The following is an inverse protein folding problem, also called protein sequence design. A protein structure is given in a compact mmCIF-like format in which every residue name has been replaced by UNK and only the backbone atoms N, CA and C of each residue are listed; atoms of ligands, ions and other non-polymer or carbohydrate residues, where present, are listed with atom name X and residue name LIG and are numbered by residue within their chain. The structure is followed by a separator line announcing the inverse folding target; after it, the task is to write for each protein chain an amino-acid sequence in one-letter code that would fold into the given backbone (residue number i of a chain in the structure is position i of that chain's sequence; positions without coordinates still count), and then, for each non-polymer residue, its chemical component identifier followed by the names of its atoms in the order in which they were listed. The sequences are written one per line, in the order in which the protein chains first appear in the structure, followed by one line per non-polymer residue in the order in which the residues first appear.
data_IF_703833928470
#
_entry.id   IF_703833928470
#
_cell.length_a   1.000
_cell.length_b   1.000
_cell.length_c   1.000
_cell.angle_alpha   90.00
_cell.angle_beta   90.00
_cell.angle_gamma   90.00
#
_symmetry.space_group_name_H-M   'P 1'
#
loop_
_entity.id
_entity.type
_entity.pdbx_description
1 polymer ?
#
# COMPACT_ATOMS: atom_id res chain seq x y z
N UNK A 1 -20.51 -22.49 -28.38
CA UNK A 1 -20.32 -21.69 -28.46
C UNK A 1 -21.02 -21.54 -26.79
N UNK A 2 -20.08 -20.83 -25.63
CA UNK A 2 -20.77 -20.65 -25.08
C UNK A 2 -19.62 -20.13 -23.48
N UNK A 3 -18.47 -19.61 -24.10
CA UNK A 3 -17.34 -18.95 -23.35
C UNK A 3 -17.67 -17.61 -22.23
N UNK A 4 -17.85 -18.30 -21.13
CA UNK A 4 -18.12 -17.63 -19.72
C UNK A 4 -16.77 -17.74 -18.91
N UNK A 5 -15.92 -17.33 -20.04
CA UNK A 5 -14.36 -17.67 -18.80
C UNK A 5 -14.36 -16.64 -17.80
N UNK A 6 -14.96 -16.91 -16.78
CA UNK A 6 -14.67 -16.26 -15.36
C UNK A 6 -13.47 -15.46 -15.25
N UNK A 7 -13.78 -14.13 -15.04
CA UNK A 7 -12.17 -12.88 -14.42
C UNK A 7 -11.27 -13.61 -13.99
N UNK A 8 -11.34 -14.36 -13.32
CA UNK A 8 -11.10 -15.20 -12.03
C UNK A 8 -9.85 -16.44 -12.46
N UNK A 9 -9.39 -17.26 -13.47
CA UNK A 9 -8.84 -18.56 -13.84
C UNK A 9 -7.54 -18.72 -13.87
N UNK A 10 -6.94 -17.53 -13.47
CA UNK A 10 -5.06 -17.68 -13.72
C UNK A 10 -4.58 -17.04 -12.26
N UNK A 11 -3.77 -17.33 -12.22
CA UNK A 11 -3.54 -17.49 -10.36
C UNK A 11 -3.13 -16.35 -9.52
N UNK A 12 -4.17 -16.26 -8.88
CA UNK A 12 -3.72 -14.54 -7.66
C UNK A 12 -3.52 -13.85 -8.00
N UNK A 13 -3.31 -13.23 -8.84
CA UNK A 13 -2.81 -11.37 -9.16
C UNK A 13 -1.35 -11.33 -8.55
N UNK A 14 -0.27 -11.53 -9.62
CA UNK A 14 1.27 -11.64 -9.35
C UNK A 14 1.39 -9.88 -8.83
N UNK A 15 0.64 -8.62 -8.75
CA UNK A 15 1.15 -7.56 -8.71
C UNK A 15 0.79 -7.54 -6.72
N UNK A 16 -0.28 -8.50 -6.42
CA UNK A 16 -0.66 -8.26 -4.93
C UNK A 16 -0.30 -8.95 -4.47
N UNK A 17 0.57 -10.25 -5.10
CA UNK A 17 0.68 -11.27 -4.34
C UNK A 17 2.50 -10.93 -4.01
N UNK A 18 3.35 -10.04 -4.98
CA UNK A 18 4.71 -9.57 -4.52
C UNK A 18 4.66 -8.71 -3.62
N UNK A 19 3.70 -7.23 -3.68
CA UNK A 19 3.33 -6.34 -2.93
C UNK A 19 3.20 -6.81 -1.34
N UNK A 20 2.59 -7.39 -1.33
CA UNK A 20 2.29 -8.44 -0.08
C UNK A 20 3.32 -9.73 0.61
N UNK A 21 4.25 -9.64 -0.56
CA UNK A 21 5.60 -10.62 0.42
C UNK A 21 6.51 -10.08 0.30
N UNK A 22 6.82 -8.85 -0.38
CA UNK A 22 7.94 -8.10 0.04
C UNK A 22 7.56 -7.34 1.54
N UNK A 23 6.54 -7.14 2.50
CA UNK A 23 6.47 -6.81 3.51
C UNK A 23 5.84 -8.39 4.46
N UNK A 24 6.00 -9.43 3.64
CA UNK A 24 5.69 -10.34 4.64
C UNK A 24 6.67 -10.47 6.00
N UNK A 25 6.23 -11.32 7.46
CA UNK A 25 7.28 -11.63 8.15
C UNK A 25 7.72 -13.17 7.22
N UNK A 26 9.25 -13.48 8.04
CA UNK A 26 9.70 -14.43 7.26
C UNK A 26 8.45 -15.30 8.08
N UNK A 27 8.86 -16.79 7.09
CA UNK A 27 8.36 -18.16 6.74
C UNK A 27 8.24 -18.49 8.30
N UNK A 28 8.51 -18.46 9.49
CA UNK A 28 8.31 -18.89 10.38
C UNK A 28 7.53 -18.18 11.75
N UNK A 29 7.16 -16.71 10.87
CA UNK A 29 6.12 -16.11 12.16
C UNK A 29 6.64 -15.02 13.39
N UNK A 30 8.39 -15.12 12.98
CA UNK A 30 8.97 -14.63 13.97
C UNK A 30 9.07 -12.81 13.77
N UNK A 31 8.64 -11.69 14.69
CA UNK A 31 9.13 -10.50 14.35
C UNK A 31 10.45 -10.50 13.56
N UNK A 32 10.70 -9.65 12.25
CA UNK A 32 11.46 -9.82 11.35
C UNK A 32 12.33 -8.38 12.42
N UNK A 33 11.90 -7.70 13.45
CA UNK A 33 12.58 -6.80 13.66
C UNK A 33 12.18 -7.02 15.28
N UNK A 34 13.14 -6.37 16.30
CA UNK A 34 13.26 -6.33 17.33
C UNK A 34 11.58 -5.55 18.16
N UNK A 35 11.09 -5.83 18.51
CA UNK A 35 9.45 -5.19 19.00
C UNK A 35 9.52 -3.85 19.66
N UNK A 36 10.61 -4.07 20.55
CA UNK A 36 11.38 -3.33 21.87
C UNK A 36 12.11 -2.14 21.32
N UNK A 37 12.25 -2.14 20.12
CA UNK A 37 13.36 -0.59 18.94
C UNK A 37 12.60 0.37 18.68
N UNK A 38 13.56 1.49 18.36
CA UNK A 38 12.61 2.39 18.09
C UNK A 38 11.74 2.85 17.36
N UNK A 39 10.76 2.84 16.62
CA UNK A 39 9.93 2.88 15.58
C UNK A 39 10.58 3.67 14.22
N UNK A 40 11.61 4.24 14.35
CA UNK A 40 12.10 4.49 13.31
C UNK A 40 13.60 3.40 12.39
N UNK A 41 13.85 2.84 13.81
CA UNK A 41 14.73 1.75 13.55
C UNK A 41 13.84 0.18 13.06
N UNK A 42 12.91 0.41 13.52
CA UNK A 42 11.82 -0.82 13.21
C UNK A 42 11.77 -0.72 11.47
N UNK A 43 11.56 0.47 11.06
CA UNK A 43 10.30 1.36 10.25
C UNK A 43 11.90 0.90 8.93
N UNK A 44 12.93 1.32 9.24
CA UNK A 44 14.28 0.86 8.54
C UNK A 44 14.25 -0.64 8.21
N UNK A 45 14.55 -1.20 9.15
CA UNK A 45 14.68 -2.60 9.28
C UNK A 45 13.60 -3.03 8.25
N UNK A 46 12.17 -2.99 8.27
CA UNK A 46 11.71 -3.61 7.34
C UNK A 46 11.39 -3.31 5.94
N UNK A 47 11.98 -1.68 5.69
CA UNK A 47 11.93 -1.12 4.15
C UNK A 47 13.30 -2.12 3.83
N UNK A 48 14.72 -2.38 4.69
CA UNK A 48 15.50 -2.58 4.15
C UNK A 48 15.19 -4.09 3.86
N UNK A 49 14.41 -4.89 4.33
CA UNK A 49 13.99 -6.12 3.72
C UNK A 49 12.90 -6.30 2.58
N UNK A 50 11.98 -5.44 2.79
CA UNK A 50 11.33 -5.30 1.59
C UNK A 50 12.24 -4.90 0.43
N UNK A 51 13.04 -4.32 0.68
CA UNK A 51 14.09 -3.64 -0.86
C UNK A 51 14.72 -4.90 -1.19
N UNK A 52 15.96 -5.91 -0.32
CA UNK A 52 16.00 -6.85 -0.43
C UNK A 52 15.16 -8.05 -1.34
N UNK A 53 14.06 -8.31 -0.94
CA UNK A 53 13.20 -9.31 -1.46
C UNK A 53 12.61 -8.55 -2.83
N UNK A 54 12.51 -6.87 -2.90
CA UNK A 54 12.05 -6.63 -4.42
C UNK A 54 13.34 -6.79 -5.07
N UNK A 55 14.35 -6.67 -5.01
CA UNK A 55 15.90 -6.97 -5.80
C UNK A 55 15.77 -8.21 -6.04
N UNK A 56 15.72 -9.25 -5.28
CA UNK A 56 15.46 -10.68 -5.38
C UNK A 56 14.30 -11.11 -6.70
N UNK A 57 13.24 -10.34 -6.54
CA UNK A 57 12.34 -10.84 -7.96
C UNK A 57 12.46 -9.89 -9.03
N UNK A 58 13.59 -9.20 -8.95
CA UNK A 58 14.08 -8.55 -10.21
C UNK A 58 13.96 -7.26 -10.16
N UNK A 59 13.13 -6.65 -9.65
CA UNK A 59 12.50 -5.50 -9.40
C UNK A 59 13.76 -4.47 -9.94
N UNK A 60 13.35 -3.33 -9.76
CA UNK A 60 14.28 -2.09 -9.65
C UNK A 60 13.48 -1.76 -8.43
N UNK A 61 14.33 -0.71 -7.24
CA UNK A 61 14.02 -0.25 -6.21
C UNK A 61 14.44 1.29 -6.23
N UNK A 62 13.46 1.88 -5.86
CA UNK A 62 13.45 3.25 -5.13
C UNK A 62 13.04 3.68 -4.10
N UNK A 63 13.86 3.69 -3.00
CA UNK A 63 13.02 4.17 -1.54
C UNK A 63 13.80 5.44 -0.94
N UNK A 64 12.70 6.21 -1.27
CA UNK A 64 12.40 7.22 -0.58
C UNK A 64 12.96 7.91 0.79
N UNK A 65 12.53 6.69 1.65
CA UNK A 65 12.81 7.24 2.84
C UNK A 65 11.95 6.14 4.04
N UNK A 66 12.52 6.33 4.86
CA UNK A 66 12.18 5.54 6.74
C UNK A 66 11.30 6.40 7.27
N UNK A 67 11.27 7.68 7.55
CA UNK A 67 10.99 8.74 8.64
C UNK A 67 9.95 9.40 7.34
N UNK A 68 9.09 9.41 6.15
CA UNK A 68 8.46 10.71 5.58
C UNK A 68 7.48 10.57 6.31
N UNK A 69 7.30 11.65 7.19
CA UNK A 69 6.24 12.49 7.59
C UNK A 69 6.15 13.33 6.91
N UNK A 70 4.45 13.50 7.04
CA UNK A 70 3.32 14.29 6.21
C UNK A 70 2.33 14.36 6.53
N UNK A 71 1.27 15.63 6.01
CA UNK A 71 -0.51 15.27 5.58
C UNK A 71 -0.67 14.50 4.48
N UNK A 72 -1.59 13.56 4.64
CA UNK A 72 -1.72 12.76 3.62
C UNK A 72 -1.41 12.86 2.15
N UNK A 73 -2.35 14.24 2.36
CA UNK A 73 -2.27 14.60 0.75
C UNK A 73 -1.16 15.08 0.51
N UNK A 74 -0.20 15.90 1.20
CA UNK A 74 1.34 15.96 0.68
C UNK A 74 1.92 15.06 0.21
N UNK A 75 1.90 14.27 1.53
CA UNK A 75 2.71 12.43 0.52
C UNK A 75 1.99 12.04 -0.46
N UNK A 76 1.10 11.64 -0.71
CA UNK A 76 0.08 11.36 -1.97
C UNK A 76 1.05 12.38 -2.99
N UNK A 77 0.64 13.56 -3.04
CA UNK A 77 0.74 14.30 -4.03
C UNK A 77 2.11 14.37 -4.70
N UNK A 78 3.15 13.84 -4.01
CA UNK A 78 4.91 13.28 -4.31
C UNK A 78 4.74 11.56 -4.86
N UNK A 79 4.21 10.93 -4.24
CA UNK A 79 3.98 9.69 -4.08
C UNK A 79 3.41 9.42 -5.61
N UNK A 80 2.59 10.15 -5.82
CA UNK A 80 1.97 9.78 -7.10
C UNK A 80 2.34 10.30 -8.44
N UNK A 81 3.26 11.80 -8.30
CA UNK A 81 3.71 12.33 -9.35
C UNK A 81 4.83 11.72 -9.66
N UNK A 82 5.82 11.26 -8.77
CA UNK A 82 6.68 10.05 -9.03
C UNK A 82 6.71 8.96 -9.70
N UNK A 83 5.34 8.33 -9.26
CA UNK A 83 4.89 7.32 -10.13
C UNK A 83 4.81 7.26 -11.63
N UNK A 84 3.51 8.19 -11.39
CA UNK A 84 2.86 9.11 -12.89
C UNK A 84 3.98 9.31 -13.70
N UNK A 85 5.12 10.24 -13.25
CA UNK A 85 6.16 10.39 -13.96
C UNK A 85 7.46 9.01 -14.89
N UNK A 86 7.18 8.33 -13.30
CA UNK A 86 8.24 7.11 -13.48
C UNK A 86 7.77 6.08 -14.65
N UNK A 87 5.87 5.94 -14.76
CA UNK A 87 5.21 5.44 -15.98
C UNK A 87 5.40 6.05 -17.33
N UNK A 88 4.96 7.40 -17.18
CA UNK A 88 5.10 7.97 -18.33
C UNK A 88 6.59 8.32 -19.25
N UNK A 89 7.74 8.03 -18.56
CA UNK A 89 8.84 8.68 -18.98
C UNK A 89 9.45 7.37 -19.10
N UNK A 90 9.17 6.38 -18.60
CA UNK A 90 9.77 4.88 -18.37
C UNK A 90 11.14 5.34 -16.91
N UNK A 91 11.19 5.99 -16.70
CA UNK A 91 12.38 6.69 -15.48
C UNK A 91 12.05 6.62 -13.99
N UNK A 92 12.51 5.35 -13.12
CA UNK A 92 13.02 4.49 -13.26
C UNK A 92 12.06 3.35 -14.08
N UNK A 93 12.78 2.19 -15.44
CA UNK A 93 12.03 1.88 -15.79
C UNK A 93 11.90 0.57 -14.76
N UNK A 94 10.01 0.59 -15.45
CA UNK A 94 9.38 -0.88 -15.32
C UNK A 94 9.81 -2.46 -15.49
N UNK A 95 10.01 -3.33 -14.53
CA UNK A 95 9.15 -2.93 -13.46
C UNK A 95 10.19 -2.30 -11.39
N UNK A 96 9.33 -1.13 -11.39
CA UNK A 96 10.27 -0.87 -10.20
C UNK A 96 9.12 -0.83 -8.88
N UNK A 97 9.59 -0.86 -7.88
CA UNK A 97 8.95 -0.91 -6.81
C UNK A 97 9.46 0.51 -6.08
N UNK A 98 8.90 1.46 -5.72
CA UNK A 98 8.79 2.64 -4.72
C UNK A 98 8.28 2.47 -3.10
N UNK A 99 9.39 2.60 -2.30
CA UNK A 99 9.46 2.25 -0.73
C UNK A 99 9.75 3.36 -0.31
N UNK A 100 8.50 3.63 0.93
CA UNK A 100 8.39 4.71 1.66
C UNK A 100 7.91 4.19 2.96
N UNK A 101 8.58 4.62 4.39
CA UNK A 101 7.95 4.56 5.71
C UNK A 101 7.66 5.63 6.55
N UNK A 102 6.75 5.77 7.22
CA UNK A 102 6.81 7.07 8.57
C UNK A 102 5.51 6.77 9.02
N UNK A 103 4.70 8.32 9.63
CA UNK A 103 3.63 8.55 10.20
C UNK A 103 3.22 9.15 8.56
N UNK A 104 1.68 8.65 8.91
CA UNK A 104 0.79 9.36 7.62
C UNK A 104 -0.10 10.37 8.54
N UNK A 105 -0.64 11.74 8.09
CA UNK A 105 -1.18 12.64 9.27
C UNK A 105 -2.55 12.86 8.67
N UNK A 106 -3.91 13.26 8.99
CA UNK A 106 -4.66 14.39 8.62
C UNK A 106 -5.28 15.33 9.73
N UNK A 107 -4.90 16.29 9.67
CA UNK A 107 -5.50 17.38 10.44
C UNK A 107 -4.60 17.51 11.73
N UNK A 108 -2.95 16.59 11.58
CA UNK A 108 -2.01 16.66 12.73
C UNK A 108 -2.09 15.06 13.37
N UNK A 109 -3.54 14.62 13.16
CA UNK A 109 -3.57 12.96 13.38
C UNK A 109 -3.39 11.83 12.64
N UNK A 110 -2.28 11.07 13.06
CA UNK A 110 -1.64 9.83 12.56
C UNK A 110 -3.20 9.37 12.34
N UNK A 111 -2.87 8.73 10.84
CA UNK A 111 -4.24 7.67 10.47
C UNK A 111 -3.51 6.60 9.70
N UNK A 112 -4.45 5.49 9.34
CA UNK A 112 -3.33 3.83 9.16
C UNK A 112 -3.36 3.93 7.16
N UNK A 113 -2.78 2.84 7.06
CA UNK A 113 -2.88 2.58 5.34
C UNK A 113 -4.01 2.67 4.52
N UNK A 114 -5.33 2.57 5.06
CA UNK A 114 -6.72 2.72 4.48
C UNK A 114 -6.74 4.34 4.17
N UNK A 115 -6.46 5.63 4.49
CA UNK A 115 -6.49 6.79 4.23
C UNK A 115 -5.95 7.37 3.52
N UNK A 116 -4.44 6.82 3.91
CA UNK A 116 -3.23 6.77 2.95
C UNK A 116 -3.35 6.14 1.53
N UNK A 117 -4.07 5.16 0.87
CA UNK A 117 -4.49 4.86 -0.23
C UNK A 117 -5.75 5.24 -0.70
N UNK A 118 -6.50 5.42 -0.07
CA UNK A 118 -7.72 5.99 -0.82
C UNK A 118 -7.36 7.34 -1.09
N UNK A 119 -6.87 7.99 -0.47
CA UNK A 119 -5.94 9.66 -0.84
C UNK A 119 -5.28 9.27 -2.39
N UNK A 120 -4.50 8.05 -2.21
CA UNK A 120 -3.98 7.67 -3.32
C UNK A 120 -4.40 7.00 -4.23
N UNK A 121 -5.64 6.43 -4.16
CA UNK A 121 -6.32 5.76 -5.22
C UNK A 121 -6.82 7.07 -5.92
N UNK A 122 -7.71 8.03 -5.16
CA UNK A 122 -7.79 9.65 -6.02
C UNK A 122 -6.84 10.03 -7.04
N UNK A 123 -5.69 10.53 -6.25
CA UNK A 123 -4.80 10.70 -6.98
C UNK A 123 -4.10 10.60 -8.33
N UNK A 124 -4.34 8.56 -8.31
CA UNK A 124 -3.74 8.27 -9.57
C UNK A 124 -4.81 7.73 -10.18
N UNK A 125 -5.99 7.89 -10.10
CA UNK A 125 -7.29 7.98 -10.97
C UNK A 125 -7.84 6.63 -11.68
N UNK A 126 -6.95 5.13 -11.08
CA UNK A 126 -7.41 4.25 -11.61
C UNK A 126 -6.09 3.82 -12.86
N UNK A 127 -5.15 4.59 -12.78
CA UNK A 127 -3.89 4.08 -13.56
C UNK A 127 -3.25 2.78 -13.48
N UNK A 128 -3.72 2.03 -14.68
CA UNK A 128 -3.45 0.73 -15.21
C UNK A 128 -1.96 0.26 -14.77
N UNK A 129 -0.95 1.17 -14.58
CA UNK A 129 0.47 0.35 -14.60
C UNK A 129 0.28 0.34 -12.98
N UNK A 130 -0.04 0.92 -11.96
CA UNK A 130 0.32 1.43 -10.62
C UNK A 130 -0.53 0.40 -10.17
N UNK A 131 0.37 -0.45 -8.90
CA UNK A 131 -0.22 -1.23 -7.46
C UNK A 131 -0.13 -0.14 -6.69
N UNK A 132 -0.16 -0.25 -5.22
CA UNK A 132 0.08 0.17 -4.03
C UNK A 132 -0.30 -0.78 -3.14
N UNK A 133 0.34 -0.38 -1.60
CA UNK A 133 0.06 -1.56 -0.97
C UNK A 133 0.66 -0.51 0.32
N UNK A 134 0.15 -0.33 1.67
CA UNK A 134 0.32 -0.17 2.93
C UNK A 134 0.07 -1.08 3.84
N UNK A 135 0.87 -1.14 4.87
CA UNK A 135 0.69 -1.31 6.04
C UNK A 135 1.39 -1.14 7.41
N UNK A 136 0.49 -1.51 8.36
CA UNK A 136 1.15 -0.83 9.98
C UNK A 136 0.14 0.12 10.62
N UNK A 137 1.02 1.01 11.27
CA UNK A 137 0.18 2.05 11.81
C UNK A 137 -0.13 1.79 13.31
N UNK A 138 -0.81 2.78 14.18
CA UNK A 138 -1.70 2.41 15.40
C UNK A 138 -2.81 1.51 15.58
N UNK A 139 -2.55 0.51 16.40
CA UNK A 139 -3.84 -0.54 16.24
C UNK A 139 -4.61 0.32 17.35
N UNK A 140 -4.78 1.24 18.04
CA UNK A 140 -5.92 1.84 18.66
C UNK A 140 -6.16 3.19 18.28
N UNK A 141 -6.34 3.11 16.79
CA UNK A 141 -6.80 4.43 15.94
C UNK A 141 -8.44 3.43 15.14
N UNK A 142 -9.51 3.95 15.89
CA UNK A 142 -11.02 3.15 15.69
C UNK A 142 -10.92 3.59 14.24
N UNK A 143 -9.98 4.85 13.34
CA UNK A 143 -9.66 4.72 11.80
C UNK A 143 -8.62 3.90 11.28
N UNK A 144 -8.07 2.89 11.80
CA UNK A 144 -7.17 1.79 12.06
C UNK A 144 -7.58 0.76 11.18
N UNK A 145 -8.67 0.77 11.02
CA UNK A 145 -9.20 -0.42 10.17
C UNK A 145 -8.76 -1.30 8.82
N UNK A 146 -7.67 -2.60 8.86
CA UNK A 146 -7.17 -3.01 7.59
C UNK A 146 -5.23 -2.62 8.50
N UNK A 147 -4.89 -4.13 8.84
CA UNK A 147 -3.56 -3.57 9.13
C UNK A 147 -3.40 -3.91 7.63
N UNK A 148 -3.03 -4.13 6.18
CA UNK A 148 -2.48 -4.59 5.49
C UNK A 148 -3.33 -3.53 4.28
N UNK A 149 -4.04 -3.15 3.56
CA UNK A 149 -4.53 -2.41 2.43
C UNK A 149 -3.88 -2.63 1.01
N UNK A 150 -4.54 -2.81 0.34
CA UNK A 150 -4.24 -3.59 -1.44
C UNK A 150 -4.94 -2.16 -1.93
N UNK A 151 -4.18 -1.54 -3.01
CA UNK A 151 -4.74 -0.61 -4.24
C UNK A 151 -3.99 -1.00 -5.61
N UNK A 152 -5.56 -1.78 -6.26
CA UNK A 152 -5.38 -1.78 -7.56
C UNK A 152 -6.10 -1.18 -8.36
N UNK A 153 -5.73 -0.89 -9.91
CA UNK A 153 -6.00 0.52 -10.92
C UNK A 153 -7.53 0.16 -11.03
N UNK A 154 -8.21 -0.75 -10.57
CA UNK A 154 -9.45 -0.98 -10.67
C UNK A 154 -10.56 -0.90 -8.96
N UNK A 155 -9.97 -0.72 -8.24
CA UNK A 155 -10.22 -0.23 -7.21
C UNK A 155 -11.71 0.73 -6.90
N UNK A 156 -11.51 1.81 -7.63
CA UNK A 156 -12.62 3.10 -7.94
C UNK A 156 -13.58 2.53 -8.82
N UNK A 157 -13.46 1.70 -9.69
CA UNK A 157 -14.44 1.07 -10.52
C UNK A 157 -14.86 -0.20 -9.51
N UNK A 158 -14.70 -0.84 -9.00
CA UNK A 158 -15.27 -2.05 -8.08
C UNK A 158 -16.26 -1.08 -7.03
N UNK A 159 -15.24 -0.30 -6.02
CA UNK A 159 -15.94 0.90 -5.14
C UNK A 159 -17.69 1.32 -5.92
N UNK A 160 -17.76 2.27 -7.28
CA UNK A 160 -18.78 2.39 -7.97
C UNK A 160 -19.68 1.63 -8.10
N UNK A 161 -19.42 0.14 -8.59
CA UNK A 161 -19.86 -0.72 -8.47
C UNK A 161 -20.85 -1.11 -7.51
N UNK A 162 -19.87 -1.09 -6.46
CA UNK A 162 -20.98 -1.08 -4.81
C UNK A 162 -21.36 0.37 -4.36
N UNK A 163 -21.57 0.96 -4.95
CA UNK A 163 -22.60 2.26 -4.99
C UNK A 163 -21.97 3.08 -3.89
N UNK A 164 -20.22 2.74 -3.25
CA UNK A 164 -19.65 3.02 -2.58
C UNK A 164 -18.87 4.33 -3.03
N UNK A 165 -19.07 5.66 -2.53
CA UNK A 165 -18.13 6.64 -2.89
C UNK A 165 -16.63 6.74 -2.28
N UNK A 166 -15.68 6.89 -2.85
CA UNK A 166 -14.85 7.26 -2.21
C UNK A 166 -14.36 8.30 -1.96
N UNK A 167 -14.79 9.21 -2.35
CA UNK A 167 -14.68 11.04 -1.76
C UNK A 167 -15.45 11.18 -0.46
N UNK A 168 -16.87 10.55 -0.25
CA UNK A 168 -17.24 10.71 0.71
C UNK A 168 -16.89 9.83 2.01
N UNK A 169 -16.29 8.58 1.71
CA UNK A 169 -15.20 8.10 2.34
C UNK A 169 -14.10 8.24 3.14
N UNK A 170 -13.14 9.16 2.46
CA UNK A 170 -12.14 9.70 2.39
C UNK A 170 -12.35 11.07 3.42
N UNK A 171 -13.11 11.64 3.48
CA UNK A 171 -13.55 12.97 4.23
C UNK A 171 -14.31 12.70 5.23
N UNK A 172 -14.88 11.55 5.67
CA UNK A 172 -15.38 10.75 6.34
C UNK A 172 -14.49 10.44 7.90
N UNK A 173 -13.26 9.95 7.10
CA UNK A 173 -12.04 9.34 7.79
C UNK A 173 -12.24 7.64 7.76
N UNK A 174 -13.19 7.48 7.15
CA UNK A 174 -13.69 5.67 7.49
C UNK A 174 -13.10 4.69 5.50
N UNK A 175 -11.81 5.49 5.49
CA UNK A 175 -11.10 4.69 4.18
C UNK A 175 -11.51 3.39 4.05
N UNK A 176 -11.17 2.38 5.82
CA UNK A 176 -10.96 1.24 6.41
C UNK A 176 -12.58 0.71 5.33
N UNK A 177 -13.71 1.50 5.52
CA UNK A 177 -15.05 0.62 5.12
C UNK A 177 -14.73 0.16 3.59
N UNK A 178 -14.35 1.09 2.83
CA UNK A 178 -14.06 0.78 1.66
C UNK A 178 -13.36 -0.50 1.13
N UNK A 179 -12.25 -0.16 1.60
CA UNK A 179 -11.52 -1.56 1.45
C UNK A 179 -12.21 -3.01 2.06
N UNK A 180 -12.41 -2.81 3.17
CA UNK A 180 -13.14 -4.28 3.82
C UNK A 180 -14.22 -4.20 2.59
N UNK A 181 -15.34 -3.94 2.17
CA UNK A 181 -16.34 -3.79 1.21
C UNK A 181 -15.89 -4.62 -0.08
N UNK A 182 -14.77 -4.04 -0.13
CA UNK A 182 -13.63 -5.22 -1.33
C UNK A 182 -12.85 -6.14 -1.55
N UNK A 183 -13.03 -6.72 -0.35
CA UNK A 183 -11.93 -7.78 0.41
C UNK A 183 -10.41 -6.92 -0.32
N UNK A 184 -10.35 -6.08 -0.37
CA UNK A 184 -8.66 -5.15 -0.65
C UNK A 184 -7.81 -4.59 1.20
N UNK A 185 -8.45 -5.56 2.34
CA UNK A 185 -7.71 -5.11 2.98
C UNK A 185 -7.39 -6.80 4.04
N UNK A 186 -6.32 -6.44 4.57
CA UNK A 186 -6.12 -7.69 5.97
C UNK A 186 -6.54 -7.14 7.08
N UNK A 187 -7.75 -7.26 7.72
CA UNK A 187 -7.47 -6.80 9.03
C UNK A 187 -7.01 -7.12 10.35
N UNK A 188 -7.03 -8.30 10.32
CA UNK A 188 -6.02 -9.75 11.16
C UNK A 188 -4.49 -8.90 11.22
N UNK A 189 -4.44 -8.38 12.83
CA UNK A 189 -2.48 -7.87 13.14
C UNK A 189 -2.15 -9.08 13.07
N UNK A 190 -0.74 -8.71 12.64
CA UNK A 190 0.02 -9.91 13.44
C UNK A 190 0.31 -9.58 14.92
N UNK A 191 0.82 -9.97 16.03
CA UNK A 191 1.17 -9.42 17.23
C UNK A 191 2.48 -8.95 17.58
N UNK A 192 2.70 -7.58 17.64
CA UNK A 192 3.43 -6.78 18.46
C UNK A 192 4.42 -5.93 16.89
N UNK A 193 3.13 -5.69 15.98
CA UNK A 193 3.05 -4.76 14.51
C UNK A 193 3.02 -3.41 14.67
N UNK A 194 3.01 -2.82 16.16
CA UNK A 194 3.29 -1.97 16.37
C UNK A 194 4.28 -0.50 15.57
N UNK A 195 3.78 0.20 14.30
CA UNK A 195 5.15 0.84 12.94
C UNK A 195 4.32 1.79 12.95
N UNK A 196 5.67 2.66 12.11
CA UNK A 196 5.04 3.64 10.82
C UNK A 196 4.30 2.53 10.27
N UNK A 197 3.50 3.31 9.27
CA UNK A 197 2.70 2.94 8.23
C UNK A 197 4.05 2.35 6.96
N UNK A 198 3.89 1.79 6.35
CA UNK A 198 4.82 0.68 5.38
C UNK A 198 4.28 1.06 4.11
N UNK A 199 5.14 1.69 3.07
CA UNK A 199 4.12 1.87 1.84
C UNK A 199 5.32 1.59 0.37
N UNK A 200 4.31 0.71 -0.24
CA UNK A 200 5.05 0.64 -1.59
C UNK A 200 3.86 0.94 -2.88
N UNK A 201 4.34 1.49 -3.95
CA UNK A 201 3.87 1.70 -5.14
C UNK A 201 4.75 1.10 -5.95
N UNK A 202 3.93 -0.25 -6.69
CA UNK A 202 4.66 -1.10 -7.82
C UNK A 202 3.83 -0.57 -9.34
N UNK A 203 5.11 -0.29 -9.81
CA UNK A 203 5.14 -0.12 -11.52
C UNK A 203 5.49 -0.93 -12.38
N UNK A 204 4.43 -1.22 -12.88
CA UNK A 204 4.50 -2.70 -13.45
C UNK A 204 4.73 -2.35 -15.01
N UNK A 205 5.55 -3.44 -15.34
CA UNK A 205 5.46 -3.66 -17.31
C UNK A 205 3.87 -3.67 -17.57
N UNK A 206 4.10 -3.11 -19.00
CA UNK A 206 2.65 -3.30 -20.01
C UNK A 206 3.10 -4.67 -20.17
#
# INVERSE_FOLDING_TARGET
MNQHKSLFDTPQSAPRFLLRALFATDVDGQPAVDVDAPRASRTIAALGRAEALARKQGLIVLQLGAQEAAEARELVSVHAAIALQGVRDGRPAAPTVILSGGPVLVDGTRVGPAQYLLTLALALDGHFAIHAYASGGEPDSVRSAGYAVFLAPDTLLRAQKLRINPSERLLAQDASLLFQALDDCVTAQPSGSDGDVLRALLLAQE
#
